data_IF_963909875249
#
_entry.id   IF_963909875249
#
_cell.length_a   1.000
_cell.length_b   1.000
_cell.length_c   1.000
_cell.angle_alpha   90.00
_cell.angle_beta   90.00
_cell.angle_gamma   90.00
#
_symmetry.space_group_name_H-M   'P 1'
#
loop_
_entity.id
_entity.type
_entity.pdbx_description
1 polymer ?
#
# COMPACT_ATOMS: atom_id res chain seq x y z
N UNK A 1 0.30 24.18 10.02
CA UNK A 1 1.24 24.68 9.11
C UNK A 1 0.68 25.84 8.39
N UNK A 2 -0.75 25.45 7.60
CA UNK A 2 -1.47 26.85 6.79
C UNK A 2 -1.71 27.73 6.82
N UNK A 3 -2.05 28.12 8.67
CA UNK A 3 -2.13 29.18 9.50
C UNK A 3 -0.83 30.39 9.26
N UNK A 4 0.39 29.56 9.66
CA UNK A 4 1.99 30.25 9.57
C UNK A 4 1.76 30.45 8.53
N UNK A 5 1.85 29.84 7.05
CA UNK A 5 2.09 30.24 5.84
C UNK A 5 1.61 31.65 5.41
N UNK A 6 0.75 31.91 5.76
CA UNK A 6 -0.69 32.65 5.88
C UNK A 6 0.05 33.92 6.60
N UNK A 7 0.04 33.59 8.07
CA UNK A 7 0.67 34.62 8.45
C UNK A 7 1.65 35.27 8.06
N UNK A 8 3.01 34.36 7.90
CA UNK A 8 4.12 34.60 7.19
C UNK A 8 4.06 35.47 5.77
N UNK A 9 3.18 35.35 4.98
CA UNK A 9 2.79 36.03 3.66
C UNK A 9 1.89 37.78 4.14
N UNK A 10 1.31 37.70 4.70
CA UNK A 10 0.82 38.80 5.66
C UNK A 10 1.42 39.44 6.26
N UNK A 11 2.58 39.33 6.79
CA UNK A 11 3.64 40.05 7.66
C UNK A 11 4.35 40.66 6.62
N UNK A 12 4.98 39.61 5.88
CA UNK A 12 5.73 39.92 4.53
C UNK A 12 5.25 41.06 3.76
N UNK A 13 3.69 41.26 3.78
CA UNK A 13 3.46 42.16 2.78
C UNK A 13 2.90 43.38 3.68
N UNK A 14 2.81 43.61 4.62
CA UNK A 14 2.54 44.55 5.70
C UNK A 14 4.48 44.74 5.93
N UNK A 15 5.02 44.39 5.59
CA UNK A 15 5.78 44.75 6.36
C UNK A 15 6.42 44.42 7.91
N UNK A 16 6.10 43.71 8.80
CA UNK A 16 5.63 43.31 10.02
C UNK A 16 7.04 42.81 10.48
N UNK A 17 6.95 43.26 11.71
CA UNK A 17 8.16 42.17 12.47
C UNK A 17 8.12 40.27 12.13
N UNK A 18 8.43 39.69 12.01
CA UNK A 18 9.79 39.37 11.97
C UNK A 18 10.71 39.80 10.28
N UNK A 19 9.45 40.15 9.80
CA UNK A 19 9.36 40.36 8.18
C UNK A 19 9.65 41.68 7.60
N UNK A 20 9.83 43.22 8.51
CA UNK A 20 10.47 44.15 8.35
C UNK A 20 11.84 44.39 8.04
N UNK A 21 12.78 42.90 8.66
CA UNK A 21 14.36 43.00 8.33
C UNK A 21 14.20 42.65 6.76
N UNK A 22 15.05 42.72 6.06
CA UNK A 22 14.87 42.21 4.77
C UNK A 22 16.46 41.02 4.45
N UNK A 23 16.61 40.50 5.21
CA UNK A 23 17.35 39.35 5.43
C UNK A 23 16.29 38.46 5.77
N UNK A 24 15.73 38.24 6.39
CA UNK A 24 14.32 37.30 6.86
C UNK A 24 13.80 37.34 5.39
N UNK A 25 13.56 38.76 4.70
CA UNK A 25 12.16 38.27 3.90
C UNK A 25 12.94 37.79 2.34
N UNK A 26 14.30 38.18 2.45
CA UNK A 26 15.00 37.53 1.76
C UNK A 26 15.27 35.62 1.53
N UNK A 27 15.12 35.63 3.07
CA UNK A 27 15.05 33.90 3.46
C UNK A 27 13.67 33.05 3.16
N UNK A 28 13.04 34.29 3.24
CA UNK A 28 11.49 33.18 3.01
C UNK A 28 11.23 33.75 1.44
N UNK A 29 11.74 34.22 0.75
CA UNK A 29 11.34 34.40 -0.84
C UNK A 29 12.72 33.46 -1.34
N UNK A 30 14.07 33.13 -0.73
CA UNK A 30 14.50 31.88 -1.46
C UNK A 30 13.64 30.30 -0.86
N UNK A 31 13.41 30.52 0.08
CA UNK A 31 12.69 28.77 0.84
C UNK A 31 11.64 28.97 0.24
N UNK A 32 10.28 29.67 -0.48
CA UNK A 32 9.25 30.40 -1.13
C UNK A 32 10.31 29.25 -2.75
N UNK A 33 10.83 29.85 -3.23
CA UNK A 33 11.21 29.91 -4.38
C UNK A 33 11.67 28.37 -4.44
N UNK A 34 12.51 27.89 -3.21
CA UNK A 34 12.69 26.55 -3.24
C UNK A 34 11.82 25.90 -3.36
N UNK A 35 10.55 25.39 -2.97
CA UNK A 35 9.77 24.64 -2.62
C UNK A 35 9.09 24.94 -3.57
N UNK A 36 8.98 25.96 -4.86
CA UNK A 36 8.37 25.88 -5.69
C UNK A 36 8.75 25.39 -6.73
N UNK A 37 10.28 25.52 -7.14
CA UNK A 37 10.94 25.05 -7.59
C UNK A 37 11.27 23.66 -7.55
N UNK A 38 10.99 22.76 -6.57
CA UNK A 38 10.95 21.38 -5.89
C UNK A 38 9.82 21.14 -6.70
N UNK A 39 8.90 21.50 -6.35
CA UNK A 39 7.72 21.19 -6.60
C UNK A 39 7.22 20.78 -7.93
N UNK A 40 7.74 21.86 -8.33
CA UNK A 40 7.51 22.11 -9.94
C UNK A 40 8.40 20.74 -11.05
N UNK A 41 9.60 20.92 -10.51
CA UNK A 41 10.52 19.68 -10.74
C UNK A 41 10.04 18.03 -10.54
N UNK A 42 9.39 18.06 -9.33
CA UNK A 42 8.89 16.65 -9.16
C UNK A 42 7.52 16.66 -9.54
N UNK A 43 6.64 17.60 -9.69
CA UNK A 43 5.72 17.57 -10.86
C UNK A 43 5.39 16.69 -12.39
N UNK A 44 6.50 17.01 -12.84
CA UNK A 44 7.32 16.82 -14.33
C UNK A 44 8.13 15.39 -14.25
N UNK A 45 7.57 14.40 -13.06
CA UNK A 45 8.26 12.97 -12.82
C UNK A 45 7.05 12.18 -12.99
N UNK A 46 7.13 11.45 -14.17
CA UNK A 46 6.18 10.21 -14.30
C UNK A 46 6.29 9.24 -13.09
N UNK A 47 7.36 9.60 -12.20
CA UNK A 47 6.81 8.19 -10.52
C UNK A 47 6.40 9.70 -9.72
N UNK A 48 5.60 9.78 -9.13
CA UNK A 48 5.44 10.67 -7.87
C UNK A 48 4.69 9.92 -6.70
N UNK A 49 5.47 10.10 -5.57
CA UNK A 49 4.99 9.73 -4.84
C UNK A 49 4.82 10.57 -3.25
N UNK A 50 3.67 10.67 -2.37
CA UNK A 50 3.58 11.53 -1.50
C UNK A 50 5.22 11.84 -0.32
N UNK A 51 6.20 11.14 -0.03
CA UNK A 51 7.09 11.30 0.38
C UNK A 51 8.00 12.21 -0.55
N UNK A 52 8.21 12.23 -1.59
CA UNK A 52 8.79 13.10 -2.14
C UNK A 52 8.80 14.94 -2.31
N UNK A 53 7.39 15.10 -1.61
CA UNK A 53 7.51 16.63 -1.08
C UNK A 53 8.09 16.78 -0.02
N UNK A 54 8.47 16.03 0.67
CA UNK A 54 9.10 16.12 2.40
C UNK A 54 10.23 17.20 2.56
N UNK A 55 11.01 17.46 1.04
CA UNK A 55 11.89 18.69 1.16
C UNK A 55 11.36 20.03 1.05
N UNK A 56 10.54 20.16 0.06
CA UNK A 56 9.54 21.21 -0.08
C UNK A 56 8.38 21.57 1.40
N UNK A 57 7.95 20.48 1.78
CA UNK A 57 7.34 20.67 3.48
C UNK A 57 8.26 21.30 4.39
N UNK A 58 9.23 20.76 4.54
CA UNK A 58 10.51 21.40 5.46
C UNK A 58 10.88 22.41 5.29
N UNK A 59 10.97 22.74 3.79
CA UNK A 59 10.74 24.85 3.87
C UNK A 59 9.51 25.33 4.01
N UNK A 60 8.52 24.77 3.89
CA UNK A 60 7.10 25.46 4.18
C UNK A 60 6.78 25.68 5.63
N UNK A 61 7.31 24.40 6.10
CA UNK A 61 7.57 24.51 7.59
C UNK A 61 8.46 25.80 8.38
N UNK A 62 9.31 25.98 7.90
CA UNK A 62 9.99 26.95 7.95
C UNK A 62 9.54 28.40 7.96
N UNK A 63 9.01 28.48 6.92
CA UNK A 63 7.91 29.56 6.47
C UNK A 63 6.46 29.50 7.68
N UNK A 64 6.60 28.49 7.68
CA UNK A 64 5.04 28.90 8.67
C UNK A 64 5.41 28.45 10.14
N UNK A 65 6.85 28.59 10.42
CA UNK A 65 7.34 28.44 11.78
C UNK A 65 7.55 30.14 12.03
N UNK A 66 8.13 30.79 11.52
CA UNK A 66 8.41 32.36 11.09
C UNK A 66 6.99 33.08 11.21
N UNK A 67 6.00 32.53 10.65
CA UNK A 67 4.45 32.94 10.42
C UNK A 67 4.15 32.98 11.66
N UNK A 68 3.73 31.92 12.45
CA UNK A 68 3.73 31.76 13.93
C UNK A 68 4.35 32.72 14.99
N UNK A 69 5.99 33.14 14.49
CA UNK A 69 6.48 33.85 15.41
C UNK A 69 5.92 35.41 15.48
N UNK A 70 6.14 35.70 14.04
CA UNK A 70 5.24 36.94 14.30
C UNK A 70 3.56 37.29 14.50
N UNK A 71 3.01 36.07 13.76
CA UNK A 71 1.76 36.17 14.69
C UNK A 71 1.48 36.46 16.04
N UNK A 72 2.26 35.63 16.76
CA UNK A 72 2.70 35.94 18.23
C UNK A 72 3.09 37.22 18.57
N UNK A 73 4.57 37.90 18.36
CA UNK A 73 4.24 39.05 18.22
C UNK A 73 3.51 40.32 17.65
N UNK A 74 2.89 39.96 16.91
CA UNK A 74 1.67 40.84 16.82
C UNK A 74 0.75 40.83 18.06
N UNK A 75 0.24 39.89 17.93
CA UNK A 75 -1.15 39.65 19.51
C UNK A 75 -0.49 40.40 20.31
N UNK A 76 0.97 40.14 20.73
CA UNK A 76 1.91 40.54 21.75
C UNK A 76 1.54 42.00 21.89
N UNK A 77 1.92 42.79 21.19
CA UNK A 77 2.13 44.13 20.69
C UNK A 77 0.47 44.48 21.19
N UNK A 78 -0.84 44.19 20.05
CA UNK A 78 -1.61 44.45 20.11
C UNK A 78 -2.64 44.51 21.30
N UNK A 79 -2.30 43.61 22.45
CA UNK A 79 -2.87 43.42 23.46
C UNK A 79 -2.33 43.24 24.60
N UNK A 80 -0.54 44.06 24.53
CA UNK A 80 0.19 44.53 25.22
C UNK A 80 0.59 43.24 26.48
N UNK A 81 -0.07 42.03 25.84
CA UNK A 81 0.49 40.31 26.43
C UNK A 81 1.74 39.65 25.90
N UNK A 82 2.92 40.13 26.24
CA UNK A 82 4.07 40.10 26.01
C UNK A 82 4.31 38.39 25.93
N UNK A 83 3.86 37.43 26.78
CA UNK A 83 3.63 36.20 26.71
C UNK A 83 3.34 35.46 25.82
N UNK A 84 2.91 36.00 25.11
CA UNK A 84 1.59 35.70 23.51
C UNK A 84 2.45 35.66 22.53
N UNK A 85 3.78 35.92 22.51
CA UNK A 85 5.40 36.47 21.95
C UNK A 85 5.27 35.18 21.46
N UNK A 86 5.51 34.05 22.53
CA UNK A 86 5.74 32.58 22.77
C UNK A 86 4.71 31.81 23.04
N UNK A 87 4.12 31.76 23.77
CA UNK A 87 2.94 30.79 24.63
C UNK A 87 1.95 30.51 22.97
N UNK A 88 1.97 31.72 21.89
CA UNK A 88 1.43 31.46 20.12
C UNK A 88 2.08 30.07 19.87
N UNK A 89 3.39 30.31 19.07
CA UNK A 89 4.11 29.29 18.69
C UNK A 89 4.26 28.31 19.58
N UNK A 90 4.27 28.13 20.65
CA UNK A 90 4.50 27.17 21.55
C UNK A 90 3.47 26.03 21.46
N UNK A 91 2.07 26.63 21.71
CA UNK A 91 0.75 25.92 21.59
C UNK A 91 0.85 25.69 19.62
N UNK A 92 1.00 26.14 18.94
CA UNK A 92 1.01 25.49 17.41
C UNK A 92 1.83 24.33 17.39
N UNK A 93 3.21 24.64 17.66
CA UNK A 93 4.06 23.04 18.16
C UNK A 93 3.25 22.09 18.77
N UNK A 94 2.83 22.56 19.95
CA UNK A 94 2.20 21.24 20.87
C UNK A 94 0.59 20.81 20.27
N UNK A 95 -0.01 21.36 19.73
CA UNK A 95 -0.97 21.06 19.10
C UNK A 95 -0.23 20.17 17.37
N UNK A 96 0.33 20.81 16.86
CA UNK A 96 0.57 20.19 15.66
C UNK A 96 1.93 18.62 16.13
N UNK A 97 2.44 18.94 17.21
CA UNK A 97 3.32 17.42 17.55
C UNK A 97 2.36 16.37 18.16
N UNK A 98 1.10 16.80 19.04
CA UNK A 98 -0.33 16.24 19.41
C UNK A 98 -0.72 15.46 18.66
N UNK A 99 -0.84 16.16 17.37
CA UNK A 99 -1.46 15.89 16.31
C UNK A 99 -1.03 14.47 15.71
N UNK A 100 0.38 14.83 14.93
CA UNK A 100 0.98 13.77 14.45
C UNK A 100 1.25 12.30 15.21
N UNK A 101 1.94 12.53 16.52
CA UNK A 101 1.45 11.64 17.52
C UNK A 101 0.64 10.60 17.76
N UNK A 102 -0.54 11.34 17.27
CA UNK A 102 -2.19 10.18 16.79
C UNK A 102 -1.49 8.76 16.03
N UNK A 103 -0.78 9.67 14.61
CA UNK A 103 -0.79 8.55 13.53
C UNK A 103 0.51 7.94 13.60
N UNK A 104 1.14 8.05 15.90
CA UNK A 104 1.88 6.98 15.25
C UNK A 104 1.72 5.54 15.42
N UNK A 105 2.38 4.75 14.70
CA UNK A 105 3.60 4.54 14.30
C UNK A 105 3.19 4.69 12.65
N UNK A 106 2.11 5.10 12.01
CA UNK A 106 2.30 5.42 10.53
C UNK A 106 1.89 6.63 10.49
N UNK A 107 2.74 7.17 10.60
CA UNK A 107 2.73 8.96 10.21
C UNK A 107 2.42 9.76 9.01
N UNK A 108 2.30 8.37 8.00
CA UNK A 108 1.91 9.13 6.26
C UNK A 108 0.24 8.48 6.37
N UNK A 109 -0.37 7.96 7.34
CA UNK A 109 -1.55 8.10 7.15
C UNK A 109 -2.59 9.04 7.53
N UNK A 110 -1.98 10.17 7.75
CA UNK A 110 -2.64 10.93 8.01
C UNK A 110 -2.64 11.91 6.56
N UNK A 111 -4.62 12.23 6.44
CA UNK A 111 -4.63 13.02 5.24
C UNK A 111 -5.25 14.46 6.02
N UNK A 112 -5.53 15.37 5.00
CA UNK A 112 -6.09 16.62 5.93
C UNK A 112 -7.35 16.62 5.52
N UNK A 113 -8.63 16.54 7.01
CA UNK A 113 -9.83 16.60 6.70
C UNK A 113 -10.49 17.35 6.53
N UNK A 114 -10.08 18.36 6.34
CA UNK A 114 -10.45 19.73 5.48
C UNK A 114 -11.19 19.73 3.43
N UNK A 115 -10.37 18.70 3.38
CA UNK A 115 -10.38 18.05 1.65
C UNK A 115 -10.81 16.97 1.89
N UNK A 116 -11.37 16.65 3.23
CA UNK A 116 -11.92 14.57 2.80
C UNK A 116 -11.07 13.87 3.74
N UNK A 117 -10.00 13.67 4.02
CA UNK A 117 -9.05 13.25 4.72
C UNK A 117 -8.91 12.00 4.59
N UNK A 118 -9.08 10.87 5.45
CA UNK A 118 -8.64 9.59 5.29
C UNK A 118 -9.80 8.93 4.50
N UNK A 119 -10.77 9.45 4.14
CA UNK A 119 -11.81 8.89 3.20
C UNK A 119 -12.22 9.18 1.78
N UNK A 120 -11.31 10.16 1.12
CA UNK A 120 -11.40 10.88 0.32
C UNK A 120 -9.72 10.32 -0.49
N UNK A 121 -8.90 10.07 0.15
CA UNK A 121 -7.17 9.91 0.33
C UNK A 121 -7.06 8.88 -1.09
N UNK A 122 -7.55 7.31 -0.48
CA UNK A 122 -7.48 6.20 -1.21
C UNK A 122 -8.53 6.56 -2.87
N UNK A 123 -9.15 7.70 -3.31
CA UNK A 123 -10.16 8.07 -4.34
C UNK A 123 -8.89 8.88 -5.08
N UNK A 124 -8.15 9.57 -4.79
CA UNK A 124 -7.18 10.76 -5.78
C UNK A 124 -5.86 10.55 -5.61
N UNK A 125 -5.10 9.68 -4.54
CA UNK A 125 -4.02 9.52 -4.43
C UNK A 125 -3.54 8.26 -4.35
N UNK A 126 -2.50 7.45 -4.69
CA UNK A 126 -1.42 6.39 -4.35
C UNK A 126 -1.75 6.16 -2.84
N UNK A 127 -1.92 5.48 -1.96
CA UNK A 127 -1.83 5.54 -0.23
C UNK A 127 -1.40 3.91 0.02
N UNK A 128 -0.29 3.93 0.71
CA UNK A 128 0.00 2.71 1.54
C UNK A 128 1.15 2.23 0.66
N UNK A 129 2.53 2.46 1.76
CA UNK A 129 3.96 1.75 1.67
C UNK A 129 4.14 1.00 2.37
N UNK A 130 3.30 0.19 3.05
CA UNK A 130 3.64 -1.00 3.79
C UNK A 130 3.26 -0.66 5.41
N UNK A 131 2.30 0.57 5.91
CA UNK A 131 1.72 0.76 6.97
C UNK A 131 0.76 -0.38 6.78
N UNK A 132 0.91 -0.80 8.89
CA UNK A 132 -0.41 -1.93 8.69
C UNK A 132 0.24 -3.62 8.37
N UNK A 133 0.99 -3.82 7.33
CA UNK A 133 1.55 -4.55 6.80
C UNK A 133 2.20 -5.88 8.09
N UNK A 134 2.52 -4.62 9.12
CA UNK A 134 3.50 -5.71 10.13
C UNK A 134 2.22 -6.05 11.16
N UNK A 135 1.33 -5.02 11.33
CA UNK A 135 -0.05 -5.57 12.16
C UNK A 135 -0.53 -6.88 11.32
N UNK A 136 -1.09 -6.72 9.88
CA UNK A 136 -1.39 -8.35 9.60
C UNK A 136 -0.64 -9.43 9.44
N UNK A 137 0.62 -9.24 9.18
CA UNK A 137 1.81 -10.58 9.74
C UNK A 137 1.43 -10.73 11.18
N UNK A 138 1.46 -9.81 12.42
CA UNK A 138 1.20 -10.32 13.80
C UNK A 138 -0.45 -10.57 13.88
N UNK A 139 -1.04 -10.01 13.13
CA UNK A 139 -2.61 -11.10 13.30
C UNK A 139 -2.22 -12.75 12.78
N UNK A 140 -1.76 -12.99 11.69
CA UNK A 140 -1.88 -14.08 10.84
C UNK A 140 -0.56 -14.94 12.15
N UNK A 141 0.44 -14.44 13.09
CA UNK A 141 1.04 -14.68 13.53
C UNK A 141 -0.07 -15.30 15.21
N UNK A 142 -1.05 -15.54 15.58
CA UNK A 142 -2.12 -15.66 16.50
C UNK A 142 -2.51 -16.80 16.02
N UNK A 143 -2.41 -17.13 15.01
CA UNK A 143 -3.24 -18.54 14.29
C UNK A 143 -2.06 -19.63 15.07
N UNK A 144 -2.98 -21.10 15.28
CA UNK A 144 -2.27 -22.07 15.36
C UNK A 144 -0.98 -22.02 14.30
N UNK A 145 0.06 -22.77 14.88
CA UNK A 145 1.14 -23.34 13.89
C UNK A 145 1.57 -22.82 13.14
N UNK A 146 1.67 -21.26 13.43
CA UNK A 146 2.03 -19.67 12.54
C UNK A 146 3.11 -20.24 11.98
N UNK A 147 4.21 -20.89 12.63
CA UNK A 147 5.82 -20.84 11.86
C UNK A 147 5.80 -22.10 10.64
N UNK A 148 4.49 -22.95 10.46
CA UNK A 148 4.22 -23.71 9.08
C UNK A 148 3.23 -22.97 8.38
N UNK A 149 2.75 -21.74 8.63
CA UNK A 149 1.89 -21.24 7.78
C UNK A 149 2.90 -20.23 6.38
N UNK A 150 2.18 -20.72 4.97
CA UNK A 150 2.16 -19.84 4.30
C UNK A 150 1.21 -18.87 3.86
N UNK A 151 2.22 -17.71 3.68
CA UNK A 151 0.76 -16.01 2.99
C UNK A 151 1.47 -15.67 2.00
N UNK A 152 0.36 -15.34 1.20
CA UNK A 152 1.44 -14.33 0.02
C UNK A 152 0.50 -12.80 0.52
N UNK A 153 1.73 -11.58 0.28
CA UNK A 153 1.79 -10.57 0.67
C UNK A 153 1.87 -9.50 -0.33
N UNK A 154 1.58 -8.15 -0.53
CA UNK A 154 2.80 -7.28 -1.23
C UNK A 154 3.17 -6.34 -0.40
N UNK A 155 4.78 -6.17 -1.20
CA UNK A 155 5.78 -5.81 -0.09
C UNK A 155 6.16 -7.21 0.18
N UNK A 156 6.38 -8.18 -0.49
CA UNK A 156 6.97 -9.69 0.43
C UNK A 156 8.40 -9.38 0.96
N UNK A 157 8.86 -9.01 -0.07
CA UNK A 157 10.24 -8.76 0.80
C UNK A 157 10.81 -7.29 1.58
N UNK A 158 9.71 -6.85 1.89
CA UNK A 158 9.55 -5.84 2.56
C UNK A 158 8.81 -5.86 4.61
N UNK A 159 7.90 -4.96 4.67
CA UNK A 159 7.94 -5.27 6.48
C UNK A 159 6.79 -6.31 6.57
N UNK A 160 6.00 -7.07 5.50
CA UNK A 160 5.10 -8.09 6.05
C UNK A 160 5.93 -9.39 6.40
N UNK A 161 7.13 -9.87 5.64
CA UNK A 161 7.65 -10.94 5.79
C UNK A 161 8.97 -10.74 7.39
N UNK A 162 9.23 -9.14 7.52
CA UNK A 162 10.20 -9.31 8.38
C UNK A 162 9.24 -8.99 10.34
N UNK A 163 8.07 -9.04 9.98
CA UNK A 163 7.24 -9.37 11.25
C UNK A 163 6.67 -11.06 11.46
N UNK A 164 6.21 -11.66 9.94
CA UNK A 164 5.65 -12.67 9.86
C UNK A 164 6.54 -13.84 9.86
N UNK A 165 6.12 -14.98 10.91
CA UNK A 165 6.81 -15.92 10.92
C UNK A 165 6.91 -17.38 10.30
N UNK A 166 5.59 -17.14 9.62
CA UNK A 166 5.83 -18.34 9.05
C UNK A 166 6.30 -18.12 7.30
N UNK A 167 6.21 -18.65 6.39
CA UNK A 167 6.76 -18.62 4.72
C UNK A 167 5.90 -17.56 3.96
N UNK A 168 6.57 -16.50 3.60
CA UNK A 168 6.12 -15.50 2.86
C UNK A 168 6.15 -15.59 1.55
N UNK A 169 4.86 -16.10 0.27
CA UNK A 169 5.34 -16.49 -0.98
C UNK A 169 5.07 -14.35 -1.58
N UNK A 170 5.48 -14.66 -2.77
CA UNK A 170 5.56 -13.74 -3.79
C UNK A 170 4.63 -13.18 -4.31
N UNK A 171 3.65 -11.93 -4.70
CA UNK A 171 2.74 -11.89 -5.72
C UNK A 171 3.48 -11.15 -6.84
N UNK A 172 3.74 -12.67 -7.82
CA UNK A 172 4.32 -12.50 -9.40
C UNK A 172 3.91 -11.63 -10.63
N UNK A 173 4.13 -11.39 -11.05
CA UNK A 173 3.55 -10.78 -12.46
C UNK A 173 3.67 -12.30 -12.99
N UNK A 174 4.82 -13.22 -13.03
CA UNK A 174 4.77 -13.96 -13.82
C UNK A 174 4.25 -15.58 -13.53
N UNK A 175 3.68 -15.05 -11.65
CA UNK A 175 2.97 -16.51 -11.42
C UNK A 175 1.89 -15.80 -10.54
N UNK A 176 0.77 -15.21 -11.65
CA UNK A 176 -0.64 -14.59 -10.85
C UNK A 176 -1.45 -15.51 -9.84
N UNK A 177 -0.90 -16.93 -10.03
CA UNK A 177 -2.15 -17.49 -8.99
C UNK A 177 -0.85 -18.69 -7.92
N UNK A 178 0.44 -17.85 -7.44
CA UNK A 178 0.96 -18.32 -6.78
C UNK A 178 0.32 -18.05 -5.13
N UNK A 179 -0.42 -18.00 -5.01
CA UNK A 179 -1.59 -17.49 -3.98
C UNK A 179 -2.06 -18.58 -3.61
N UNK A 180 -2.54 -19.76 -4.92
CA UNK A 180 -3.26 -20.91 -4.79
C UNK A 180 -3.04 -22.08 -3.40
N UNK A 181 -1.41 -21.84 -3.25
CA UNK A 181 -0.95 -22.82 -2.54
C UNK A 181 -0.42 -22.08 -1.25
N UNK A 182 -1.06 -21.02 -0.83
CA UNK A 182 -0.88 -20.94 0.53
C UNK A 182 -2.13 -20.56 1.34
N UNK A 183 -2.37 -20.16 2.54
CA UNK A 183 -2.84 -20.42 4.09
C UNK A 183 -3.68 -18.91 3.49
N UNK A 184 -3.11 -17.89 3.11
CA UNK A 184 -3.46 -16.57 3.64
C UNK A 184 -2.93 -15.86 2.60
N UNK A 185 -3.84 -15.11 2.25
CA UNK A 185 -3.63 -13.64 1.33
C UNK A 185 -3.79 -12.41 1.96
N UNK A 186 -2.83 -11.56 2.06
CA UNK A 186 -2.72 -10.26 2.37
C UNK A 186 -2.91 -9.20 1.25
N UNK A 187 -4.22 -8.50 0.93
CA UNK A 187 -4.09 -8.13 -0.24
C UNK A 187 -3.87 -6.11 0.84
N UNK A 188 -3.08 -5.93 -0.39
CA UNK A 188 -2.95 -4.39 0.29
C UNK A 188 -3.37 -2.94 -0.31
N UNK A 189 -3.87 -2.12 0.29
CA UNK A 189 -4.36 -1.00 -0.49
C UNK A 189 -3.86 -0.27 -2.23
N UNK A 190 -2.49 -0.14 -1.77
CA UNK A 190 -2.23 -0.08 -3.32
C UNK A 190 -2.57 -0.79 -4.65
N UNK A 191 -3.17 -2.42 -3.83
CA UNK A 191 -3.34 -2.88 -5.06
C UNK A 191 -4.54 -2.56 -5.80
N UNK A 192 -5.85 -2.50 -5.18
CA UNK A 192 -6.95 -2.41 -5.46
C UNK A 192 -6.78 -1.19 -6.09
N UNK A 193 -6.00 -0.04 -5.36
CA UNK A 193 -6.09 1.32 -6.43
C UNK A 193 -5.13 1.10 -7.77
N UNK A 194 -4.63 -0.48 -8.18
CA UNK A 194 -3.85 -0.08 -9.23
C UNK A 194 -3.98 -1.10 -10.29
N UNK A 195 -5.03 -2.47 -9.89
CA UNK A 195 -5.80 -3.58 -10.98
C UNK A 195 -4.32 -4.72 -10.68
N UNK A 196 -3.27 -4.32 -9.38
CA UNK A 196 -2.43 -5.36 -9.41
C UNK A 196 -2.69 -6.50 -8.65
N UNK A 197 -2.37 -7.83 -9.01
CA UNK A 197 -1.81 -8.43 -9.94
C UNK A 197 -2.61 -8.06 -11.08
N UNK A 198 -4.26 -8.28 -11.03
CA UNK A 198 -4.63 -8.45 -12.51
C UNK A 198 -5.87 -7.84 -11.21
N UNK A 199 -7.48 -7.37 -12.03
CA UNK A 199 -8.32 -6.80 -11.63
C UNK A 199 -9.23 -7.94 -11.75
N UNK A 200 -9.02 -9.02 -12.55
CA UNK A 200 -10.04 -10.24 -11.67
C UNK A 200 -9.88 -10.59 -10.51
N UNK A 201 -9.01 -11.35 -10.24
CA UNK A 201 -8.04 -11.77 -8.66
C UNK A 201 -8.94 -10.65 -7.84
N UNK A 202 -8.44 -9.24 -8.05
CA UNK A 202 -9.09 -8.42 -6.89
C UNK A 202 -10.61 -8.69 -6.76
N UNK A 203 -11.47 -8.65 -8.04
CA UNK A 203 -12.50 -8.46 -7.68
C UNK A 203 -13.19 -10.19 -7.02
N UNK A 204 -12.53 -10.92 -7.56
CA UNK A 204 -12.78 -12.18 -6.84
C UNK A 204 -12.98 -12.17 -5.46
N UNK A 205 -11.77 -11.84 -5.14
CA UNK A 205 -11.67 -11.82 -3.46
C UNK A 205 -12.14 -10.29 -2.96
N UNK A 206 -12.83 -9.68 -3.76
CA UNK A 206 -13.70 -9.05 -2.96
C UNK A 206 -14.92 -9.15 -3.08
N UNK A 207 -15.63 -10.34 -3.63
CA UNK A 207 -16.90 -10.85 -3.35
C UNK A 207 -16.50 -11.93 -1.73
N UNK A 208 -15.73 -12.20 -1.31
CA UNK A 208 -15.83 -13.16 -0.16
C UNK A 208 -15.67 -11.94 0.88
N UNK A 209 -15.75 -12.42 2.07
CA UNK A 209 -15.32 -11.53 3.68
C UNK A 209 -14.26 -11.80 3.72
N UNK A 210 -13.36 -10.88 4.22
CA UNK A 210 -12.16 -11.18 4.88
C UNK A 210 -12.04 -10.96 5.89
N UNK A 211 -11.04 -12.52 6.59
CA UNK A 211 -11.25 -12.96 7.81
C UNK A 211 -10.68 -11.83 8.50
N UNK A 212 -10.04 -10.67 7.92
CA UNK A 212 -9.54 -9.66 9.05
C UNK A 212 -8.98 -8.19 8.16
N UNK A 213 -9.78 -7.06 8.53
CA UNK A 213 -9.20 -5.62 8.08
C UNK A 213 -8.69 -4.89 9.01
N UNK A 214 -6.77 -4.37 8.28
CA UNK A 214 -6.26 -3.99 9.10
C UNK A 214 -6.65 -2.27 8.58
N UNK A 215 -7.04 -0.99 9.42
CA UNK A 215 -7.73 -0.76 9.52
C UNK A 215 -6.59 0.47 10.48
N UNK A 216 -6.16 1.53 10.02
CA UNK A 216 -5.71 2.64 11.20
C UNK A 216 -6.21 4.39 10.65
N UNK A 217 -6.59 4.67 11.89
CA UNK A 217 -7.21 5.93 11.78
C UNK A 217 -8.30 6.29 10.30
N UNK A 218 -9.11 5.26 9.91
CA UNK A 218 -10.27 5.20 9.42
C UNK A 218 -10.01 5.33 7.43
N UNK A 219 -8.56 4.54 7.99
CA UNK A 219 -7.96 4.26 6.34
C UNK A 219 -7.81 3.06 6.24
N UNK A 220 -8.27 2.15 5.58
CA UNK A 220 -8.53 0.82 5.63
C UNK A 220 -6.59 0.61 4.53
N UNK A 221 -5.58 -0.33 4.96
CA UNK A 221 -4.13 -0.46 4.33
C UNK A 221 -4.73 -2.17 3.98
N UNK A 222 -4.72 -3.00 4.54
CA UNK A 222 -5.15 -4.36 4.10
C UNK A 222 -6.11 -5.16 4.49
N UNK A 223 -6.53 -6.11 3.92
CA UNK A 223 -6.75 -7.38 3.83
C UNK A 223 -6.76 -8.43 4.16
N UNK A 224 -6.87 -9.51 4.73
CA UNK A 224 -6.50 -10.83 4.84
C UNK A 224 -7.46 -11.46 4.16
N UNK A 225 -7.44 -12.99 3.88
CA UNK A 225 -8.57 -13.61 3.23
C UNK A 225 -7.69 -15.18 3.91
N UNK A 226 -8.68 -15.68 4.41
CA UNK A 226 -8.04 -17.40 4.57
C UNK A 226 -8.95 -18.63 3.51
N UNK A 227 -7.20 -18.77 3.17
CA UNK A 227 -7.60 -19.82 1.85
C UNK A 227 -7.88 -21.35 2.03
N UNK A 228 -8.00 -21.99 3.76
CA UNK A 228 -7.52 -23.36 4.00
C UNK A 228 -8.82 -23.86 3.85
N UNK A 229 -10.06 -23.41 3.33
CA UNK A 229 -11.07 -24.12 3.35
C UNK A 229 -12.06 -23.46 2.00
N UNK A 230 -10.90 -22.41 1.15
CA UNK A 230 -11.50 -21.70 0.08
C UNK A 230 -10.81 -22.62 -1.07
N UNK A 231 -12.61 -22.93 -2.21
CA UNK A 231 -11.97 -23.81 -3.41
C UNK A 231 -11.46 -22.31 -4.61
N UNK A 232 -10.63 -23.08 -5.64
CA UNK A 232 -10.35 -22.14 -6.67
C UNK A 232 -10.92 -21.18 -7.09
N UNK A 233 -10.77 -20.40 -7.91
CA UNK A 233 -12.01 -19.11 -8.05
C UNK A 233 -12.43 -19.75 -9.66
N UNK A 234 -13.40 -19.41 -9.52
CA UNK A 234 -14.36 -19.60 -10.87
C UNK A 234 -13.63 -19.05 -11.91
N UNK A 235 -12.90 -17.64 -12.20
CA UNK A 235 -11.86 -17.19 -12.98
C UNK A 235 -11.11 -17.77 -13.82
N UNK A 236 -10.39 -18.56 -12.66
CA UNK A 236 -9.25 -19.29 -13.24
C UNK A 236 -10.24 -20.23 -13.95
N UNK A 237 -9.88 -20.64 -15.68
CA UNK A 237 -10.88 -21.25 -16.14
C UNK A 237 -10.49 -23.02 -16.19
N UNK A 238 -10.53 -23.26 -14.79
CA UNK A 238 -10.92 -24.23 -14.12
C UNK A 238 -12.33 -25.24 -15.05
N UNK A 239 -12.06 -25.77 -15.72
CA UNK A 239 -12.96 -26.49 -16.29
C UNK A 239 -13.12 -27.77 -15.01
N UNK A 240 -14.07 -26.98 -14.54
CA UNK A 240 -14.53 -27.62 -12.95
C UNK A 240 -14.75 -29.37 -12.94
N UNK A 241 -14.77 -29.53 -14.17
CA UNK A 241 -14.80 -31.14 -14.79
C UNK A 241 -13.42 -31.80 -14.50
N UNK A 242 -12.05 -31.22 -14.48
CA UNK A 242 -10.70 -30.94 -14.21
C UNK A 242 -9.75 -31.32 -13.31
N UNK A 243 -10.26 -30.87 -11.86
CA UNK A 243 -9.90 -30.92 -10.96
C UNK A 243 -9.90 -32.19 -10.40
N UNK A 244 -8.44 -32.99 -9.67
CA UNK A 244 -8.38 -34.38 -10.14
C UNK A 244 -7.16 -34.42 -9.13
N UNK A 245 -7.02 -35.37 -7.81
CA UNK A 245 -6.80 -35.90 -6.57
C UNK A 245 -5.49 -37.30 -7.21
N UNK A 246 -4.38 -37.14 -7.13
CA UNK A 246 -3.68 -37.95 -7.70
C UNK A 246 -2.92 -38.47 -6.50
N UNK A 247 -3.56 -39.89 -5.86
CA UNK A 247 -3.17 -40.78 -4.64
C UNK A 247 -3.42 -39.57 -3.39
N UNK A 248 -4.04 -38.94 -3.40
CA UNK A 248 -4.50 -37.96 -1.99
C UNK A 248 -3.38 -37.71 -1.57
N UNK A 249 -1.80 -37.39 -2.73
CA UNK A 249 -0.83 -36.78 -1.76
C UNK A 249 -0.71 -35.25 -3.10
N UNK A 250 -1.51 -35.19 -4.43
CA UNK A 250 -1.07 -34.22 -5.59
C UNK A 250 -2.35 -33.67 -6.01
N UNK A 251 -2.93 -32.74 -5.39
CA UNK A 251 -3.79 -32.19 -6.49
C UNK A 251 -3.40 -31.20 -7.51
N UNK A 252 -4.36 -31.90 -8.57
CA UNK A 252 -4.66 -30.55 -10.22
C UNK A 252 -5.45 -29.75 -10.05
N UNK A 253 -4.78 -28.37 -9.84
CA UNK A 253 -5.86 -27.30 -9.03
C UNK A 253 -5.84 -26.59 -10.16
N UNK A 254 -5.35 -26.73 -10.97
CA UNK A 254 -6.01 -26.13 -12.50
C UNK A 254 -4.78 -26.22 -13.89
N UNK A 255 -5.89 -26.29 -14.99
CA UNK A 255 -4.91 -26.14 -16.37
C UNK A 255 -5.59 -24.95 -16.70
N UNK A 256 -3.98 -24.45 -17.46
CA UNK A 256 -4.04 -23.69 -18.47
C UNK A 256 -3.46 -23.86 -20.12
N UNK A 257 -4.85 -23.47 -21.33
CA UNK A 257 -4.37 -24.06 -22.05
C UNK A 257 -4.21 -22.50 -23.13
N UNK A 258 -3.21 -22.50 -23.90
CA UNK A 258 -3.28 -20.78 -24.76
C UNK A 258 -3.95 -21.32 -26.09
N UNK A 259 -4.99 -21.02 -26.02
CA UNK A 259 -6.23 -21.53 -27.33
C UNK A 259 -7.08 -22.82 -27.08
N UNK A 260 -8.16 -22.68 -27.52
CA UNK A 260 -8.61 -24.10 -27.59
C UNK A 260 -9.31 -24.51 -29.02
N UNK A 261 -8.07 -24.02 -30.01
CA UNK A 261 -8.45 -24.93 -31.01
C UNK A 261 -6.51 -24.49 -31.65
N UNK A 262 -6.11 -25.88 -31.93
CA UNK A 262 -4.59 -26.29 -32.67
C UNK A 262 -4.74 -26.21 -34.20
N UNK A 263 -3.73 -26.15 -34.37
CA UNK A 263 -3.55 -27.10 -36.48
C UNK A 263 -2.50 -27.92 -35.72
N UNK A 264 -2.24 -29.18 -36.84
CA UNK A 264 -1.14 -30.04 -37.27
C UNK A 264 0.19 -28.89 -37.46
N UNK A 265 0.73 -28.94 -36.34
CA UNK A 265 2.45 -28.29 -36.67
C UNK A 265 2.34 -27.10 -35.50
N UNK A 266 1.00 -26.07 -34.79
CA UNK A 266 1.50 -25.54 -34.12
C UNK A 266 1.81 -25.69 -32.81
N UNK A 267 1.99 -25.03 -31.90
CA UNK A 267 2.81 -25.38 -30.52
C UNK A 267 1.66 -24.73 -29.59
N UNK A 268 1.27 -25.73 -28.75
CA UNK A 268 0.27 -25.53 -27.62
C UNK A 268 0.50 -25.49 -26.33
N UNK A 269 1.32 -24.22 -25.72
CA UNK A 269 1.45 -24.10 -24.33
C UNK A 269 0.23 -25.21 -23.21
N UNK A 270 0.71 -25.61 -22.31
CA UNK A 270 0.09 -26.28 -21.47
C UNK A 270 0.47 -26.21 -20.19
N UNK A 271 -0.55 -25.55 -19.08
CA UNK A 271 0.19 -25.01 -17.86
C UNK A 271 -0.51 -25.57 -17.08
N UNK A 272 0.39 -27.07 -16.34
CA UNK A 272 -0.43 -27.57 -14.86
C UNK A 272 -0.32 -26.68 -13.63
N UNK A 273 -0.93 -26.47 -12.85
CA UNK A 273 -1.11 -25.89 -11.55
C UNK A 273 -1.29 -27.33 -10.59
N UNK A 274 -0.24 -27.97 -10.51
CA UNK A 274 -0.53 -28.89 -9.08
C UNK A 274 0.36 -27.97 -7.46
N UNK A 275 -0.59 -28.99 -6.83
CA UNK A 275 -0.42 -28.73 -5.25
C UNK A 275 -0.27 -29.82 -4.59
N UNK A 276 0.67 -30.17 -3.73
CA UNK A 276 1.00 -31.44 -2.71
C UNK A 276 0.18 -30.83 -1.36
N UNK A 277 -0.36 -31.44 -1.39
CA UNK A 277 -1.74 -31.90 -0.25
C UNK A 277 -1.30 -32.63 0.87
N UNK A 278 -0.31 -33.48 0.53
CA UNK A 278 0.32 -34.56 1.52
C UNK A 278 2.36 -34.74 1.42
N UNK A 279 2.80 -35.27 1.96
CA UNK A 279 4.19 -35.54 2.23
C UNK A 279 3.88 -36.67 0.71
N UNK A 280 4.96 -36.25 0.04
CA UNK A 280 5.46 -37.53 -1.07
C UNK A 280 7.11 -37.75 -1.17
N UNK A 281 6.61 -39.02 -0.38
CA UNK A 281 7.73 -39.77 -0.09
C UNK A 281 8.52 -40.34 -1.03
N UNK A 282 8.13 -40.08 -2.48
CA UNK A 282 8.94 -41.06 -3.65
C UNK A 282 9.20 -39.81 -4.73
N UNK A 283 9.71 -40.22 -5.47
CA UNK A 283 9.90 -39.54 -6.95
C UNK A 283 8.68 -39.50 -7.70
N UNK A 284 8.35 -38.46 -8.23
CA UNK A 284 7.10 -38.63 -9.23
C UNK A 284 7.72 -38.44 -10.31
N UNK A 285 6.70 -39.15 -11.74
CA UNK A 285 7.20 -38.48 -13.07
C UNK A 285 5.45 -38.30 -13.59
N UNK A 286 5.44 -37.04 -14.27
CA UNK A 286 4.53 -36.72 -14.74
C UNK A 286 4.46 -37.38 -16.35
N UNK A 287 3.24 -37.65 -16.85
CA UNK A 287 2.83 -38.45 -18.03
C UNK A 287 1.86 -37.40 -18.56
N UNK A 288 2.14 -36.68 -19.91
CA UNK A 288 1.10 -35.78 -20.43
C UNK A 288 0.69 -36.34 -22.03
N UNK A 289 -0.73 -36.92 -21.98
CA UNK A 289 -0.96 -37.58 -23.04
C UNK A 289 -2.08 -36.78 -23.63
N UNK A 290 -1.92 -36.65 -25.27
CA UNK A 290 -3.06 -35.99 -26.00
C UNK A 290 -3.79 -37.77 -26.14
N UNK A 291 -5.32 -37.42 -26.10
CA UNK A 291 -6.22 -38.98 -26.39
C UNK A 291 -7.62 -38.07 -27.64
N UNK A 292 -7.18 -38.53 -28.65
CA UNK A 292 -8.21 -38.51 -29.74
C UNK A 292 -9.82 -39.14 -28.87
N UNK A 293 -10.74 -38.62 -30.01
CA UNK A 293 -12.11 -38.65 -29.56
C UNK A 293 -12.76 -40.29 -29.61
N UNK A 294 -11.82 -40.84 -30.19
CA UNK A 294 -12.03 -42.91 -30.35
C UNK A 294 -11.27 -43.29 -29.53
N UNK A 295 -10.45 -42.98 -28.48
CA UNK A 295 -9.73 -43.21 -27.33
C UNK A 295 -7.74 -44.08 -28.08
N UNK A 296 -8.19 -43.07 -29.17
CA UNK A 296 -6.35 -43.48 -29.21
C UNK A 296 -5.66 -42.37 -28.96
N UNK A 297 -4.25 -43.12 -28.88
CA UNK A 297 -3.26 -41.99 -28.54
C UNK A 297 -2.46 -41.24 -29.39
N UNK A 298 -2.46 -39.57 -29.37
CA UNK A 298 -1.89 -38.92 -30.29
C UNK A 298 -0.88 -38.71 -29.82
N UNK A 299 -0.13 -38.35 -28.72
CA UNK A 299 1.16 -37.84 -28.38
C UNK A 299 0.79 -38.47 -26.81
#
# INVERSE_FOLDING_TARGET
MLVGLASALVLTVLRCPPSDESRVRNALFGLMLFALIYWLGMAVSAKQFDRYFLPAALALNVIAAIGWIGLGGAVARRFQRPVAGYALPMLALLLIGASSLRHFPYYLTYYNPLVGGAKTAPQTLMVGWGEGLDEAARRLNQQPDAENLRAVSWYETGPFSYFFKGETGRWSYLAPLAWLDTDFVVLYVNQWQRDIPDAKILAHFAQHEPAHIVVEDGLELARIYDLRDTLLPDFVEIDDDRVADFGAQIRLAAIELEGREAHAGDSLPVTFYLQAIAPIGQNVNQLVQLIGPDGDLLW
#
